data_IF_398172339638
#
_entry.id   IF_398172339638
#
_cell.length_a   1.000
_cell.length_b   1.000
_cell.length_c   1.000
_cell.angle_alpha   90.00
_cell.angle_beta   90.00
_cell.angle_gamma   90.00
#
_symmetry.space_group_name_H-M   'P 1'
#
loop_
_entity.id
_entity.type
_entity.pdbx_description
1 polymer ?
#
# COMPACT_ATOMS: atom_id res chain seq x y z
N UNK A 1 39.16 14.43 -1.28
CA UNK A 1 37.78 14.54 -1.40
C UNK A 1 37.77 13.01 -1.91
N UNK A 2 37.04 13.28 -3.27
CA UNK A 2 36.46 11.83 -4.30
C UNK A 2 37.23 10.27 -3.72
N UNK A 3 38.62 10.49 -4.00
CA UNK A 3 39.49 9.23 -3.53
C UNK A 3 39.27 9.28 -2.24
N UNK A 4 39.47 10.13 -1.37
CA UNK A 4 39.21 10.04 -0.05
C UNK A 4 38.25 9.20 0.68
N UNK A 5 37.10 9.93 -0.09
CA UNK A 5 35.67 9.12 0.35
C UNK A 5 35.85 7.55 -0.23
N UNK A 6 35.87 7.43 -1.61
CA UNK A 6 36.05 6.21 -2.37
C UNK A 6 37.17 5.11 -1.06
N UNK A 7 38.01 5.59 -0.85
CA UNK A 7 38.95 4.94 0.08
C UNK A 7 38.73 4.46 1.90
N UNK A 8 37.90 5.70 1.87
CA UNK A 8 36.88 5.15 3.24
C UNK A 8 35.95 4.47 3.36
N UNK A 9 34.90 4.64 2.12
CA UNK A 9 34.20 3.58 2.26
C UNK A 9 34.75 2.21 1.96
N UNK A 10 35.90 2.20 1.29
CA UNK A 10 36.15 0.77 0.83
C UNK A 10 36.65 0.08 2.20
N UNK A 11 36.75 0.71 2.92
CA UNK A 11 37.60 0.28 4.91
C UNK A 11 36.21 -0.09 5.30
N UNK A 12 35.28 1.14 5.05
CA UNK A 12 33.84 1.16 5.79
C UNK A 12 32.73 0.78 5.18
N UNK A 13 32.17 -0.31 4.76
CA UNK A 13 30.94 -0.53 3.99
C UNK A 13 29.62 -0.42 4.71
N UNK A 14 28.66 0.61 4.71
CA UNK A 14 27.82 0.61 5.49
C UNK A 14 27.58 1.33 6.39
N UNK A 15 28.48 2.56 6.06
CA UNK A 15 28.18 3.70 6.89
C UNK A 15 27.19 4.81 6.51
N UNK A 16 26.35 5.79 7.66
CA UNK A 16 25.52 6.18 7.07
C UNK A 16 25.85 7.69 6.45
N UNK A 17 25.51 8.63 5.67
CA UNK A 17 26.33 10.01 5.24
C UNK A 17 25.99 10.85 6.90
N UNK A 18 25.66 10.49 8.13
CA UNK A 18 25.66 11.28 9.26
C UNK A 18 26.97 11.00 9.71
N UNK A 19 27.82 9.57 9.53
CA UNK A 19 28.47 8.81 10.08
C UNK A 19 29.85 8.98 9.46
N UNK A 20 29.44 9.35 8.31
CA UNK A 20 30.61 9.39 7.27
C UNK A 20 31.04 10.65 7.48
N UNK A 21 30.21 11.80 7.56
CA UNK A 21 30.30 13.38 7.86
C UNK A 21 30.45 14.10 9.54
N UNK A 22 30.95 12.95 10.31
CA UNK A 22 31.52 12.62 11.58
C UNK A 22 32.72 12.34 11.43
N UNK A 23 32.65 11.57 10.67
CA UNK A 23 34.19 10.90 11.18
C UNK A 23 35.35 11.50 10.38
N UNK A 24 34.59 12.07 8.99
CA UNK A 24 35.73 12.85 8.17
C UNK A 24 35.48 14.40 8.53
N UNK A 25 34.84 14.83 9.37
CA UNK A 25 35.00 16.54 9.69
C UNK A 25 34.07 17.07 8.49
N UNK A 26 33.41 15.86 7.21
CA UNK A 26 33.10 17.27 6.02
C UNK A 26 31.32 16.99 5.97
N UNK A 27 31.16 18.48 5.86
CA UNK A 27 29.57 18.84 6.25
C UNK A 27 28.88 17.62 5.19
N UNK A 28 27.80 17.53 5.75
CA UNK A 28 26.41 16.81 5.44
C UNK A 28 26.26 17.05 3.68
N UNK A 29 26.26 18.08 3.22
CA UNK A 29 25.73 18.66 1.86
C UNK A 29 27.24 17.87 0.65
N UNK A 30 28.47 18.46 1.57
CA UNK A 30 29.51 18.01 0.57
C UNK A 30 29.52 16.48 0.37
N UNK A 31 29.50 15.78 1.43
CA UNK A 31 29.06 13.73 1.58
C UNK A 31 28.27 13.97 0.21
N UNK A 32 27.35 14.17 0.35
CA UNK A 32 26.08 13.88 -0.86
C UNK A 32 26.69 14.62 -1.85
N UNK A 33 26.74 15.43 -2.47
CA UNK A 33 27.48 15.76 -3.48
C UNK A 33 28.35 15.01 -4.41
N UNK A 34 29.81 14.31 -3.32
CA UNK A 34 30.09 13.60 -3.75
C UNK A 34 29.99 12.54 -4.14
N UNK A 35 29.11 11.74 -3.44
CA UNK A 35 28.28 10.54 -3.31
C UNK A 35 27.78 10.93 -4.81
N UNK A 36 27.06 11.53 -4.98
CA UNK A 36 25.96 12.05 -6.18
C UNK A 36 26.79 11.77 -7.14
N UNK A 37 28.10 12.10 -7.36
CA UNK A 37 28.92 11.96 -8.35
C UNK A 37 30.01 10.87 -8.65
N UNK A 38 29.83 10.20 -7.69
CA UNK A 38 30.64 9.16 -7.49
C UNK A 38 29.57 7.55 -8.14
N UNK A 39 28.60 8.04 -7.59
CA UNK A 39 27.60 7.46 -8.03
C UNK A 39 26.77 7.39 -9.87
N UNK A 40 27.14 8.49 -10.12
CA UNK A 40 26.87 8.70 -11.82
C UNK A 40 28.16 8.29 -11.97
N UNK A 41 29.40 7.78 -11.66
CA UNK A 41 30.69 7.29 -12.56
C UNK A 41 30.48 5.64 -11.90
N UNK A 42 29.10 5.28 -11.68
CA UNK A 42 29.17 3.50 -10.92
C UNK A 42 30.59 3.62 -10.26
N UNK A 43 30.94 4.10 -9.40
CA UNK A 43 32.29 3.80 -8.61
C UNK A 43 31.62 3.50 -7.00
N UNK A 44 30.55 3.83 -6.91
CA UNK A 44 29.75 3.57 -5.78
C UNK A 44 28.56 3.16 -6.06
N UNK A 45 27.41 2.11 -5.76
CA UNK A 45 26.06 2.20 -5.39
C UNK A 45 25.70 2.44 -3.97
N UNK A 46 25.15 3.94 -3.89
CA UNK A 46 24.65 4.41 -2.91
C UNK A 46 23.10 3.65 -2.57
N UNK A 47 23.34 2.15 -1.83
CA UNK A 47 22.28 1.67 -1.39
C UNK A 47 21.81 2.54 0.04
N UNK A 48 20.11 3.33 -0.87
CA UNK A 48 19.70 3.77 0.53
C UNK A 48 18.82 2.91 0.91
N UNK A 49 19.28 2.10 2.04
CA UNK A 49 18.60 1.80 3.54
C UNK A 49 17.47 2.98 4.25
N UNK A 50 15.91 3.49 3.82
CA UNK A 50 15.57 3.97 4.60
C UNK A 50 16.22 3.67 6.04
N UNK A 51 16.65 4.62 6.76
CA UNK A 51 16.25 4.79 8.32
C UNK A 51 14.52 4.15 8.56
N UNK A 52 14.41 2.93 8.93
CA UNK A 52 12.78 3.05 9.59
C UNK A 52 12.24 3.89 9.96
N UNK A 53 11.84 5.24 9.53
CA UNK A 53 10.74 6.39 10.03
C UNK A 53 10.22 5.40 10.69
N UNK A 54 10.11 5.49 11.99
CA UNK A 54 9.24 5.33 13.19
C UNK A 54 7.97 5.38 12.55
N UNK A 55 7.28 4.59 12.18
CA UNK A 55 5.78 4.71 12.00
C UNK A 55 5.12 5.33 13.19
N UNK A 56 4.81 6.37 12.68
CA UNK A 56 3.53 7.22 13.53
C UNK A 56 2.90 6.60 14.26
N UNK A 57 2.32 5.28 13.83
CA UNK A 57 1.52 4.19 14.53
C UNK A 57 2.31 2.97 14.62
N UNK A 58 2.16 2.18 15.85
CA UNK A 58 2.66 1.09 15.81
C UNK A 58 2.45 -0.02 14.99
N UNK A 59 3.33 -0.76 14.13
CA UNK A 59 2.42 -1.87 13.38
C UNK A 59 1.23 -2.72 13.79
N UNK A 60 1.03 -2.58 15.00
CA UNK A 60 -0.64 -3.05 15.35
C UNK A 60 -1.75 -2.11 15.13
N UNK A 61 -1.11 -0.84 15.70
CA UNK A 61 -2.56 -0.15 15.23
C UNK A 61 -2.94 -0.08 14.05
N UNK A 62 -1.77 -0.23 12.58
CA UNK A 62 -2.45 -0.46 11.58
C UNK A 62 -3.08 -1.73 11.20
N UNK A 63 -3.09 -2.79 11.87
CA UNK A 63 -3.35 -3.74 11.93
C UNK A 63 -5.08 -4.04 12.46
N UNK A 64 -5.07 -3.20 13.53
CA UNK A 64 -6.68 -2.72 13.71
C UNK A 64 -7.29 -2.03 13.39
N UNK A 65 -6.76 -1.32 12.55
CA UNK A 65 -7.17 -0.55 11.41
C UNK A 65 -7.71 -0.99 10.26
N UNK A 66 -7.00 -2.52 9.70
CA UNK A 66 -7.42 -3.10 8.89
C UNK A 66 -8.48 -3.47 9.27
N UNK A 67 -8.58 -4.39 10.41
CA UNK A 67 -9.44 -5.12 10.98
C UNK A 67 -10.74 -4.66 10.81
N UNK A 68 -10.75 -3.40 11.27
CA UNK A 68 -12.31 -2.08 11.64
C UNK A 68 -12.66 -2.16 9.89
N UNK A 69 -11.80 -2.04 8.90
CA UNK A 69 -12.05 -1.89 7.81
C UNK A 69 -13.15 -3.21 7.19
N UNK A 70 -12.14 -4.20 7.25
CA UNK A 70 -12.37 -5.43 6.99
C UNK A 70 -14.08 -5.70 7.03
N UNK A 71 -14.06 -5.30 9.04
CA UNK A 71 -15.58 -5.84 9.35
C UNK A 71 -16.63 -4.76 8.21
N UNK A 72 -16.55 -3.54 8.48
CA UNK A 72 -17.55 -2.66 7.58
C UNK A 72 -17.55 -3.08 5.91
N UNK A 73 -16.54 -3.59 5.45
CA UNK A 73 -16.81 -4.45 4.01
C UNK A 73 -17.47 -5.38 3.80
N UNK A 74 -17.34 -6.35 5.35
CA UNK A 74 -18.18 -7.13 4.90
C UNK A 74 -19.62 -7.12 5.38
N UNK A 75 -19.77 -5.97 6.40
CA UNK A 75 -21.43 -5.68 6.60
C UNK A 75 -21.73 -4.68 5.11
N UNK A 76 -20.51 -4.40 4.54
CA UNK A 76 -21.56 -3.57 3.21
C UNK A 76 -22.04 -4.56 1.96
N UNK A 77 -21.17 -5.66 2.00
CA UNK A 77 -21.36 -6.59 0.87
C UNK A 77 -22.70 -7.72 0.79
N UNK A 78 -23.06 -7.89 2.51
CA UNK A 78 -24.31 -8.36 2.79
C UNK A 78 -25.09 -7.73 2.43
N UNK A 79 -25.20 -6.67 2.86
CA UNK A 79 -26.21 -5.45 2.50
C UNK A 79 -26.09 -5.30 0.89
N UNK A 80 -25.48 -4.95 0.21
CA UNK A 80 -25.14 -5.40 -1.49
C UNK A 80 -25.97 -6.33 -1.79
N UNK A 81 -25.30 -7.49 -1.74
CA UNK A 81 -25.74 -8.86 -1.88
C UNK A 81 -27.90 -8.99 -1.97
N UNK A 82 -28.38 -8.40 -0.79
CA UNK A 82 -29.67 -8.32 -0.12
C UNK A 82 -30.30 -7.35 -0.99
N UNK A 83 -29.52 -6.36 -1.64
CA UNK A 83 -30.17 -5.35 -2.46
C UNK A 83 -30.44 -5.57 -4.18
N UNK A 84 -29.02 -5.84 -4.37
CA UNK A 84 -28.81 -6.80 -5.69
C UNK A 84 -30.04 -8.00 -5.88
N UNK A 85 -30.11 -8.91 -4.81
CA UNK A 85 -31.36 -10.00 -4.92
C UNK A 85 -32.91 -9.22 -5.17
N UNK A 86 -33.23 -8.09 -4.41
CA UNK A 86 -34.57 -7.45 -4.22
C UNK A 86 -34.68 -6.84 -5.44
N UNK A 87 -33.52 -5.92 -6.10
CA UNK A 87 -33.82 -5.56 -7.40
C UNK A 87 -34.41 -6.29 -8.72
N UNK A 88 -33.20 -7.71 -8.75
CA UNK A 88 -33.37 -8.70 -9.79
C UNK A 88 -34.96 -9.06 -9.33
N UNK A 89 -35.62 -9.36 -7.98
CA UNK A 89 -36.63 -9.89 -8.36
C UNK A 89 -37.94 -8.67 -8.60
N UNK A 90 -37.79 -7.36 -8.53
CA UNK A 90 -38.22 -6.21 -8.89
C UNK A 90 -38.32 -6.32 -10.66
N UNK A 91 -37.00 -7.03 -10.63
CA UNK A 91 -36.83 -6.67 -12.59
C UNK A 91 -37.63 -7.98 -13.02
N UNK A 92 -37.77 -9.01 -12.65
CA UNK A 92 -38.63 -10.21 -12.83
C UNK A 92 -40.17 -10.43 -12.74
N UNK A 93 -40.54 -9.62 -12.00
CA UNK A 93 -41.43 -8.99 -11.55
C UNK A 93 -42.48 -7.83 -12.63
N UNK A 94 -41.44 -6.99 -13.13
CA UNK A 94 -42.20 -6.03 -14.62
C UNK A 94 -41.57 -6.42 -15.76
N UNK A 95 -40.56 -7.73 -15.30
CA UNK A 95 -40.49 -8.03 -16.88
C UNK A 95 -42.03 -9.32 -17.24
N UNK A 96 -42.57 -9.96 -16.30
CA UNK A 96 -43.68 -10.88 -16.13
C UNK A 96 -44.68 -10.04 -16.49
N UNK A 97 -44.73 -8.88 -16.08
CA UNK A 97 -46.25 -7.85 -16.42
C UNK A 97 -46.01 -7.45 -17.68
N UNK A 98 -45.01 -7.66 -18.53
CA UNK A 98 -44.53 -7.04 -19.61
C UNK A 98 -44.45 -5.64 -19.60
N UNK A 99 -43.70 -5.06 -18.68
CA UNK A 99 -43.33 -3.63 -18.30
C UNK A 99 -41.45 -3.62 -18.94
N UNK A 100 -42.09 -3.38 -20.13
CA UNK A 100 -40.43 -3.51 -20.20
C UNK A 100 -39.35 -2.03 -19.76
N UNK A 101 -40.28 -1.03 -19.47
CA UNK A 101 -39.66 -0.40 -18.82
C UNK A 101 -39.41 0.24 -17.84
N UNK A 102 -39.90 -0.88 -16.50
CA UNK A 102 -39.70 -0.64 -15.70
C UNK A 102 -39.10 -2.25 -15.38
N UNK A 103 -38.57 -2.76 -16.10
CA UNK A 103 -37.65 -3.90 -15.89
C UNK A 103 -36.08 -3.43 -17.01
N UNK A 104 -36.41 -2.92 -17.86
CA UNK A 104 -35.42 -2.31 -17.86
C UNK A 104 -34.00 -1.05 -16.81
N UNK A 105 -35.10 -0.78 -16.07
CA UNK A 105 -34.70 0.21 -14.89
C UNK A 105 -34.02 -0.94 -13.82
N UNK A 106 -35.13 -2.10 -13.72
CA UNK A 106 -34.46 -2.43 -12.16
C UNK A 106 -33.30 -3.36 -13.32
N UNK A 107 -32.57 -3.49 -14.13
CA UNK A 107 -32.14 -4.21 -14.81
C UNK A 107 -30.49 -3.61 -14.25
N UNK A 108 -30.67 -2.12 -14.89
CA UNK A 108 -29.56 -1.23 -14.41
C UNK A 108 -28.90 -1.17 -13.22
N UNK A 109 -30.39 -1.09 -12.61
CA UNK A 109 -29.72 -1.12 -10.95
C UNK A 109 -29.16 -2.23 -10.39
N UNK A 110 -29.52 -3.18 -10.94
CA UNK A 110 -28.65 -4.53 -10.78
C UNK A 110 -27.31 -4.96 -11.12
N UNK A 111 -27.37 -4.13 -12.19
CA UNK A 111 -26.02 -4.17 -12.80
C UNK A 111 -24.80 -3.04 -12.25
N UNK A 112 -25.72 -1.90 -11.88
CA UNK A 112 -24.83 -0.76 -10.56
C UNK A 112 -24.41 -1.52 -9.31
N UNK A 113 -25.26 -2.04 -8.75
CA UNK A 113 -25.34 -2.56 -7.30
C UNK A 113 -24.11 -3.92 -7.87
N UNK A 114 -24.34 -4.59 -8.93
CA UNK A 114 -23.01 -5.49 -9.09
C UNK A 114 -21.61 -4.80 -9.45
N UNK A 115 -21.57 -3.64 -9.86
CA UNK A 115 -20.20 -2.92 -9.86
C UNK A 115 -19.51 -2.49 -8.26
N UNK A 116 -20.64 -1.94 -7.51
CA UNK A 116 -20.14 -1.99 -5.92
C UNK A 116 -19.74 -3.07 -5.06
N UNK A 117 -20.58 -4.15 -5.79
CA UNK A 117 -20.31 -5.33 -4.61
C UNK A 117 -18.50 -6.42 -5.80
N UNK A 118 -18.59 -5.72 -6.87
CA UNK A 118 -16.64 -5.60 -7.27
C UNK A 118 -16.19 -4.83 -6.70
N UNK A 119 -16.63 -3.62 -6.55
CA UNK A 119 -15.38 -2.64 -5.91
C UNK A 119 -15.33 -3.03 -4.32
N UNK A 120 -16.24 -3.39 -3.68
CA UNK A 120 -15.80 -3.95 -2.14
C UNK A 120 -15.11 -5.16 -1.96
N UNK A 121 -15.24 -6.49 -2.92
CA UNK A 121 -14.54 -7.64 -2.94
C UNK A 121 -12.83 -6.91 -3.50
N UNK A 122 -12.67 -6.20 -4.31
CA UNK A 122 -11.43 -6.10 -4.73
C UNK A 122 -10.96 -4.95 -3.52
N UNK A 123 -11.49 -4.35 -2.55
CA UNK A 123 -11.08 -3.86 -1.44
C UNK A 123 -10.84 -5.40 -0.23
N UNK A 124 -11.52 -5.98 -0.22
CA UNK A 124 -11.47 -6.79 0.47
C UNK A 124 -10.22 -7.45 0.41
N UNK A 125 -9.61 -7.91 -0.96
CA UNK A 125 -8.34 -8.30 -1.61
C UNK A 125 -7.07 -7.93 -1.16
N UNK A 126 -7.38 -6.16 -1.70
CA UNK A 126 -6.24 -5.51 -0.99
C UNK A 126 -6.06 -4.88 0.63
N UNK A 127 -7.39 -5.51 1.24
CA UNK A 127 -7.17 -5.05 2.62
C UNK A 127 -6.19 -6.21 3.61
N UNK A 128 -6.64 -7.65 2.65
CA UNK A 128 -5.98 -9.19 3.18
C UNK A 128 -4.26 -8.79 2.56
N UNK A 129 -4.03 -8.66 1.17
CA UNK A 129 -2.34 -8.26 0.80
C UNK A 129 -2.15 -7.05 1.70
N UNK A 130 -2.63 -6.25 2.48
CA UNK A 130 -1.84 -5.57 3.72
C UNK A 130 -1.63 -6.45 4.68
N UNK A 131 -2.42 -7.03 5.31
CA UNK A 131 -2.85 -7.95 6.45
C UNK A 131 -1.23 -8.81 6.34
N UNK A 132 -1.42 -9.51 5.51
CA UNK A 132 -0.09 -10.11 4.81
C UNK A 132 1.68 -9.49 4.81
N UNK A 133 1.34 -8.20 4.30
CA UNK A 133 2.56 -7.65 4.18
C UNK A 133 3.14 -6.55 5.67
N UNK A 134 2.23 -6.46 6.70
CA UNK A 134 2.38 -5.78 7.61
C UNK A 134 2.46 -7.06 8.52
N UNK A 135 2.27 -8.23 8.38
CA UNK A 135 2.76 -9.88 9.10
C UNK A 135 4.58 -9.67 9.08
N UNK A 136 4.31 -9.60 7.27
CA UNK A 136 5.77 -9.94 6.97
C UNK A 136 6.87 -9.23 7.54
N UNK A 137 6.53 -7.58 7.56
CA UNK A 137 7.19 -6.73 8.51
C UNK A 137 7.79 -6.57 9.85
N UNK A 138 6.49 -7.15 10.50
CA UNK A 138 6.65 -7.71 11.61
C UNK A 138 7.36 -8.74 11.96
N UNK A 139 7.41 -9.61 11.13
CA UNK A 139 8.76 -11.08 11.63
C UNK A 139 9.86 -10.49 10.82
N UNK A 140 10.12 -9.81 10.25
CA UNK A 140 11.46 -9.58 10.06
C UNK A 140 12.17 -8.18 11.22
N UNK A 141 11.40 -7.30 11.91
CA UNK A 141 12.00 -6.61 12.47
C UNK A 141 11.88 -7.47 13.84
N UNK A 142 11.58 -8.40 14.39
CA UNK A 142 11.89 -9.58 15.60
C UNK A 142 12.78 -10.12 14.58
N UNK A 143 13.96 -10.62 13.79
CA UNK A 143 15.26 -10.85 13.50
C UNK A 143 16.27 -10.32 13.74
#
# INVERSE_FOLDING_TARGET
KSTELIQFISKNPGLSIEEISKKLGWTRRSVKLILAKLEKLNKITSRYFPAITKFKDEPWDIQKDISSEESKLEEMLINLKRKEKEAFEKCIKAQMSKDDNLASMYANQCAEIKKLINTVIANEDLLGRMNITIERLRINLRK
#
